data_IF_841864816690
#
_entry.id   IF_841864816690
#
_cell.length_a   1.000
_cell.length_b   1.000
_cell.length_c   1.000
_cell.angle_alpha   90.00
_cell.angle_beta   90.00
_cell.angle_gamma   90.00
#
_symmetry.space_group_name_H-M   'P 1'
#
loop_
_entity.id
_entity.type
_entity.pdbx_description
1 polymer ?
#
# COMPACT_ATOMS: atom_id res chain seq x y z
N UNK A 1 7.81 66.32 45.25
CA UNK A 1 7.32 66.53 46.21
C UNK A 1 6.67 64.94 46.14
N UNK A 2 7.15 64.18 47.26
CA UNK A 2 6.32 62.77 47.87
C UNK A 2 6.02 61.87 46.78
N UNK A 3 7.08 60.75 47.02
CA UNK A 3 6.90 59.54 48.13
C UNK A 3 5.73 58.59 47.52
N UNK A 4 6.28 57.43 47.70
CA UNK A 4 6.28 56.01 47.87
C UNK A 4 4.61 55.40 47.84
N UNK A 5 4.80 54.03 46.54
CA UNK A 5 5.46 53.12 47.07
C UNK A 5 4.42 52.14 47.59
N UNK A 6 4.76 50.71 47.65
CA UNK A 6 4.07 49.29 47.86
C UNK A 6 2.81 48.91 47.58
N UNK A 7 2.44 47.85 47.15
CA UNK A 7 2.85 46.25 47.64
C UNK A 7 1.97 45.40 47.10
N UNK A 8 1.99 44.42 46.53
CA UNK A 8 1.30 43.16 46.64
C UNK A 8 -0.07 43.12 47.74
N UNK A 9 -0.95 42.23 46.81
CA UNK A 9 -1.76 40.87 47.54
C UNK A 9 -1.62 39.89 46.44
N UNK A 10 -1.53 38.85 46.80
CA UNK A 10 -1.75 37.28 46.56
C UNK A 10 -3.13 36.86 46.18
N UNK A 11 -3.64 36.34 45.16
CA UNK A 11 -4.95 34.89 45.70
C UNK A 11 -4.38 34.10 44.24
N UNK A 12 -4.08 32.81 45.17
CA UNK A 12 -3.99 31.54 44.10
C UNK A 12 -4.96 30.73 44.58
N UNK A 13 -5.48 29.61 43.90
CA UNK A 13 -5.97 28.66 44.59
C UNK A 13 -7.30 27.92 43.42
N UNK A 14 -6.86 26.93 43.25
CA UNK A 14 -8.17 25.74 43.42
C UNK A 14 -9.23 25.59 41.84
N UNK A 15 -8.54 24.73 41.06
CA UNK A 15 -9.73 24.11 40.19
C UNK A 15 -9.36 22.29 40.11
N UNK A 16 -9.24 21.66 40.95
CA UNK A 16 -8.61 20.47 40.90
C UNK A 16 -9.65 19.99 40.23
N UNK A 17 -10.16 19.08 38.95
CA UNK A 17 -10.76 18.27 38.63
C UNK A 17 -10.28 16.75 38.37
N UNK A 18 -10.87 16.16 39.35
CA UNK A 18 -10.49 15.00 39.52
C UNK A 18 -11.47 13.87 39.24
N UNK A 19 -11.38 13.58 37.61
CA UNK A 19 -12.16 12.24 37.27
C UNK A 19 -11.77 11.49 37.42
N UNK A 20 -12.43 10.23 38.28
CA UNK A 20 -12.65 9.12 38.61
C UNK A 20 -12.48 8.02 38.00
N UNK A 21 -11.70 7.43 38.08
CA UNK A 21 -11.05 6.06 37.42
C UNK A 21 -11.94 5.18 37.85
N UNK A 22 -12.96 4.91 37.04
CA UNK A 22 -14.09 4.28 37.00
C UNK A 22 -13.68 2.64 36.49
N UNK A 23 -12.76 1.88 36.96
CA UNK A 23 -12.48 0.56 36.78
C UNK A 23 -14.04 -0.32 36.93
N UNK A 24 -14.03 -0.84 35.43
CA UNK A 24 -14.75 -2.16 35.03
C UNK A 24 -13.76 -3.65 35.18
N UNK A 25 -13.76 -4.13 36.34
CA UNK A 25 -13.70 -5.85 36.21
C UNK A 25 -14.21 -6.16 34.94
N UNK A 26 -13.67 -6.74 33.64
CA UNK A 26 -14.50 -7.42 32.54
C UNK A 26 -13.40 -8.87 33.16
N UNK A 27 -14.30 -9.75 33.50
CA UNK A 27 -13.98 -11.41 34.08
C UNK A 27 -12.44 -12.26 33.09
N UNK A 28 -11.82 -12.07 34.26
CA UNK A 28 -10.54 -13.49 33.89
C UNK A 28 -11.83 -14.59 33.25
N UNK A 29 -11.96 -15.15 31.95
CA UNK A 29 -12.19 -16.46 31.48
C UNK A 29 -11.30 -17.36 31.58
N UNK A 30 -11.02 -18.59 32.53
CA UNK A 30 -10.05 -19.33 32.47
C UNK A 30 -9.40 -20.12 31.24
N UNK A 31 -8.28 -19.59 30.74
CA UNK A 31 -7.54 -20.67 29.24
C UNK A 31 -8.21 -22.74 30.00
N UNK A 32 -8.58 -23.06 29.46
CA UNK A 32 -9.43 -24.04 29.07
C UNK A 32 -8.35 -24.71 28.22
N UNK A 33 -7.16 -25.35 28.81
CA UNK A 33 -6.25 -26.26 27.78
C UNK A 33 -7.32 -27.54 27.19
N UNK A 34 -7.73 -27.08 25.65
CA UNK A 34 -8.29 -27.92 25.19
C UNK A 34 -6.39 -28.48 23.89
N UNK A 35 -6.68 -29.59 24.90
CA UNK A 35 -5.78 -30.80 24.14
C UNK A 35 -6.17 -31.15 22.58
N UNK A 36 -5.87 -30.54 21.50
CA UNK A 36 -5.84 -30.71 19.86
C UNK A 36 -5.07 -31.91 19.86
N UNK A 37 -5.66 -32.94 19.50
CA UNK A 37 -4.40 -33.95 18.98
C UNK A 37 -3.62 -33.76 17.46
N UNK A 38 -2.82 -34.59 17.02
CA UNK A 38 -2.07 -34.49 16.24
C UNK A 38 -3.05 -33.55 14.96
N UNK A 39 -2.97 -32.58 14.62
CA UNK A 39 -3.89 -32.31 13.28
C UNK A 39 -2.47 -32.30 12.18
N UNK A 40 -2.97 -33.50 11.19
CA UNK A 40 -1.91 -33.34 9.69
C UNK A 40 -1.35 -32.20 9.76
N UNK A 41 -0.46 -31.89 9.39
CA UNK A 41 0.23 -30.84 8.85
C UNK A 41 -1.03 -29.72 7.47
N UNK A 42 -1.70 -28.77 8.04
CA UNK A 42 -2.04 -28.09 7.32
C UNK A 42 -1.02 -26.99 7.38
N UNK A 43 -0.59 -26.51 6.63
CA UNK A 43 0.34 -25.18 6.40
C UNK A 43 -0.81 -24.22 6.17
N UNK A 44 -0.31 -23.12 6.96
CA UNK A 44 -1.29 -21.56 7.35
C UNK A 44 -1.30 -21.05 5.88
N UNK A 45 -2.43 -20.89 5.51
CA UNK A 45 -3.20 -20.34 4.16
C UNK A 45 -2.54 -18.91 4.36
N UNK A 46 -2.47 -18.13 5.38
CA UNK A 46 -2.36 -16.76 5.61
C UNK A 46 -0.91 -16.48 6.75
N UNK A 47 -0.09 -16.01 6.41
CA UNK A 47 1.09 -14.92 7.64
C UNK A 47 0.30 -13.81 8.19
N UNK A 48 0.15 -13.00 9.44
CA UNK A 48 -0.16 -12.04 9.97
C UNK A 48 0.77 -10.90 9.75
N UNK A 49 0.59 -9.96 9.87
CA UNK A 49 1.43 -8.61 9.92
C UNK A 49 2.42 -8.67 10.99
N UNK A 50 1.99 -8.98 12.32
CA UNK A 50 2.71 -9.00 13.58
C UNK A 50 3.99 -10.66 13.54
N UNK A 51 3.34 -11.54 12.74
CA UNK A 51 4.21 -12.46 12.27
C UNK A 51 5.40 -12.45 11.63
N UNK A 52 5.44 -11.36 10.82
CA UNK A 52 5.95 -11.07 9.47
C UNK A 52 7.12 -10.04 10.26
N UNK A 53 6.72 -9.11 11.10
CA UNK A 53 7.19 -8.00 11.79
C UNK A 53 8.34 -8.14 12.56
N UNK A 54 7.61 -9.82 13.16
CA UNK A 54 8.76 -10.56 14.17
C UNK A 54 9.62 -11.62 13.67
N UNK A 55 9.63 -11.28 12.18
CA UNK A 55 10.67 -12.35 11.46
C UNK A 55 9.96 -13.60 11.02
N UNK A 56 9.00 -14.20 11.19
CA UNK A 56 8.85 -15.25 10.90
C UNK A 56 8.31 -15.28 9.82
N UNK A 57 8.68 -15.09 8.67
CA UNK A 57 8.09 -15.51 7.48
C UNK A 57 9.63 -16.54 7.13
N UNK A 58 8.71 -17.28 6.43
CA UNK A 58 10.06 -18.54 5.80
C UNK A 58 9.61 -19.47 4.44
N UNK A 59 10.85 -18.83 3.72
CA UNK A 59 10.70 -19.28 2.05
C UNK A 59 10.30 -20.67 2.28
N UNK A 60 9.81 -20.99 0.85
CA UNK A 60 9.61 -22.37 0.60
C UNK A 60 10.59 -22.51 -0.22
N UNK A 61 11.48 -23.15 0.02
CA UNK A 61 12.69 -23.60 -0.27
C UNK A 61 12.55 -24.55 -1.92
N UNK A 62 11.23 -25.01 -2.24
CA UNK A 62 11.01 -26.28 -3.22
C UNK A 62 10.42 -25.39 -4.33
N UNK A 63 9.75 -23.91 -3.94
CA UNK A 63 9.80 -22.97 -5.10
C UNK A 63 10.57 -22.49 -6.02
N UNK A 64 10.70 -23.17 -7.40
CA UNK A 64 11.35 -22.40 -8.36
C UNK A 64 11.24 -21.30 -8.80
N UNK A 65 11.61 -20.36 -9.40
CA UNK A 65 11.93 -19.04 -9.85
C UNK A 65 11.24 -19.45 -11.30
N UNK A 66 10.10 -18.78 -11.49
CA UNK A 66 9.45 -19.27 -12.88
C UNK A 66 10.02 -18.09 -13.96
N UNK A 67 9.80 -18.60 -15.47
CA UNK A 67 11.18 -17.62 -16.18
C UNK A 67 9.99 -16.15 -16.59
N UNK A 68 11.07 -15.14 -16.53
CA UNK A 68 11.16 -13.98 -16.51
C UNK A 68 9.71 -13.47 -17.04
N UNK A 69 9.23 -14.09 -18.67
CA UNK A 69 8.50 -13.51 -19.27
C UNK A 69 6.84 -14.44 -18.54
N UNK A 70 7.11 -14.70 -18.16
CA UNK A 70 5.47 -15.33 -17.05
C UNK A 70 5.01 -15.12 -15.87
N UNK A 71 6.89 -14.24 -15.49
CA UNK A 71 6.27 -13.43 -14.25
C UNK A 71 4.99 -12.11 -14.60
N UNK A 72 5.37 -11.37 -15.31
CA UNK A 72 4.62 -10.53 -15.91
C UNK A 72 3.39 -10.76 -15.82
N UNK A 73 2.88 -11.98 -16.68
CA UNK A 73 1.35 -12.24 -16.65
C UNK A 73 0.74 -12.92 -15.25
N UNK A 74 1.96 -13.20 -14.33
CA UNK A 74 1.63 -14.03 -12.96
C UNK A 74 1.08 -12.89 -12.32
N UNK A 75 1.26 -12.03 -12.72
CA UNK A 75 1.41 -10.61 -11.79
C UNK A 75 1.14 -9.70 -12.19
N UNK A 76 0.51 -10.03 -13.35
CA UNK A 76 -0.20 -8.37 -13.78
C UNK A 76 -1.38 -7.69 -13.10
N UNK A 77 -1.98 -8.10 -12.49
CA UNK A 77 -3.21 -7.65 -11.93
C UNK A 77 -2.63 -7.12 -10.10
N UNK A 78 -1.29 -6.65 -10.32
CA UNK A 78 -0.80 -5.92 -9.02
C UNK A 78 -0.15 -4.67 -9.12
N UNK A 79 0.36 -3.80 -7.93
CA UNK A 79 0.74 -2.76 -8.10
C UNK A 79 2.60 -3.38 -7.91
N UNK A 80 3.82 -2.25 -8.43
CA UNK A 80 4.74 -2.70 -8.78
C UNK A 80 5.30 -1.46 -8.35
N UNK A 81 6.43 -1.32 -7.52
CA UNK A 81 7.64 -0.12 -6.82
C UNK A 81 9.04 -0.88 -7.64
N UNK A 82 9.84 -0.31 -8.23
CA UNK A 82 11.07 -0.46 -8.98
C UNK A 82 11.25 -1.85 -9.18
N UNK A 83 9.77 -2.37 -10.23
CA UNK A 83 9.92 -4.06 -10.46
C UNK A 83 9.98 -5.00 -9.40
N UNK A 84 9.32 -4.69 -7.98
CA UNK A 84 8.57 -5.70 -7.15
C UNK A 84 7.17 -5.46 -6.94
N UNK A 85 6.97 -6.43 -6.71
CA UNK A 85 5.61 -6.68 -6.21
C UNK A 85 5.14 -6.17 -5.12
N UNK A 86 4.10 -5.05 -4.90
CA UNK A 86 3.28 -4.93 -3.66
C UNK A 86 2.22 -5.92 -3.40
N UNK A 87 2.26 -6.46 -1.99
CA UNK A 87 1.31 -7.53 -1.53
C UNK A 87 0.10 -6.50 -0.79
N UNK A 88 -0.83 -6.36 -0.91
CA UNK A 88 -2.15 -5.96 0.44
C UNK A 88 -2.30 -6.84 1.70
N UNK A 89 -2.55 -6.66 2.17
CA UNK A 89 -3.18 -7.62 3.33
C UNK A 89 -4.98 -8.00 3.32
N UNK A 90 -4.87 -9.51 3.60
CA UNK A 90 -6.59 -9.38 3.38
C UNK A 90 -6.83 -9.55 5.03
N UNK A 91 -7.86 -9.42 5.72
CA UNK A 91 -8.80 -9.90 6.86
C UNK A 91 -7.67 -10.40 8.09
N UNK A 92 -7.07 -11.67 7.22
CA UNK A 92 -6.56 -12.77 8.08
C UNK A 92 -5.10 -12.32 7.69
N UNK A 93 -4.45 -11.54 7.17
CA UNK A 93 -3.12 -10.93 7.00
C UNK A 93 -2.85 -11.30 5.57
N UNK A 94 -1.97 -12.10 5.12
CA UNK A 94 -1.32 -12.16 3.66
C UNK A 94 -1.23 -13.85 3.32
N UNK A 95 -1.71 -13.36 2.34
CA UNK A 95 -1.95 -15.09 1.59
C UNK A 95 -0.70 -15.65 1.54
N UNK A 96 -0.26 -16.56 2.28
CA UNK A 96 1.61 -16.99 2.49
C UNK A 96 2.03 -18.21 0.99
N UNK A 97 1.26 -18.39 0.52
CA UNK A 97 1.68 -19.05 -0.44
C UNK A 97 1.84 -17.95 -1.28
N UNK A 98 1.30 -17.22 -2.25
CA UNK A 98 1.49 -15.75 -2.81
C UNK A 98 2.48 -15.69 -2.72
N UNK A 99 2.93 -14.99 -1.48
CA UNK A 99 4.13 -14.23 -0.90
C UNK A 99 5.16 -15.18 -0.75
N UNK A 100 5.41 -16.63 -0.56
CA UNK A 100 6.55 -17.37 -0.75
C UNK A 100 6.99 -17.75 -2.36
N UNK A 101 5.96 -17.41 -3.35
CA UNK A 101 5.83 -17.56 -4.84
C UNK A 101 6.65 -16.65 -5.14
N UNK A 102 6.30 -15.44 -4.72
CA UNK A 102 6.92 -13.86 -4.81
C UNK A 102 8.25 -13.83 -4.26
N UNK A 103 8.44 -14.19 -3.27
CA UNK A 103 10.66 -14.04 -2.92
C UNK A 103 11.10 -15.15 -3.56
N UNK A 104 10.46 -16.53 -4.51
CA UNK A 104 11.21 -17.20 -5.03
C UNK A 104 11.07 -16.60 -6.80
N UNK A 105 10.53 -15.70 -6.88
CA UNK A 105 10.13 -15.48 -8.18
C UNK A 105 11.15 -13.86 -7.91
N UNK A 106 11.19 -13.17 -6.94
CA UNK A 106 12.09 -11.55 -7.48
C UNK A 106 12.91 -11.44 -6.56
N UNK A 107 13.49 -12.05 -5.20
CA UNK A 107 13.97 -13.05 -4.16
C UNK A 107 13.94 -11.09 -3.26
N UNK A 108 12.79 -10.32 -3.76
CA UNK A 108 12.47 -9.31 -2.67
C UNK A 108 10.80 -9.04 -2.90
N UNK A 109 9.75 -8.71 -2.14
CA UNK A 109 8.63 -8.39 -2.04
C UNK A 109 8.28 -7.08 -1.23
N UNK A 110 7.10 -6.16 -1.66
CA UNK A 110 7.29 -5.29 -0.93
C UNK A 110 5.55 -5.93 -0.16
N UNK A 111 5.27 -5.40 1.05
CA UNK A 111 4.11 -5.64 1.82
C UNK A 111 3.33 -3.82 2.06
N UNK A 112 2.21 -3.79 1.76
CA UNK A 112 1.40 -2.42 2.63
C UNK A 112 0.80 -2.87 3.81
N UNK A 113 1.02 -2.48 5.06
CA UNK A 113 0.56 -3.00 5.91
C UNK A 113 -0.98 -1.73 6.37
N UNK A 114 -1.55 -2.33 7.05
CA UNK A 114 -2.62 -1.42 7.28
C UNK A 114 -2.81 -0.25 7.96
N UNK A 115 -2.20 0.57 7.09
CA UNK A 115 -2.22 2.58 7.02
C UNK A 115 -3.49 2.74 8.14
N UNK A 116 -4.28 2.44 8.02
CA UNK A 116 -5.43 2.45 8.46
C UNK A 116 -5.77 2.40 10.19
N UNK A 117 -4.64 1.60 10.42
CA UNK A 117 -4.40 0.96 12.17
C UNK A 117 -2.81 1.26 12.64
N UNK A 118 -2.40 2.09 11.39
CA UNK A 118 -0.81 2.50 12.13
C UNK A 118 0.21 1.91 11.65
N UNK A 119 0.14 0.46 10.71
CA UNK A 119 0.95 -0.34 10.31
C UNK A 119 1.65 0.00 9.47
N UNK A 120 2.90 -0.13 9.57
CA UNK A 120 3.85 0.33 8.57
C UNK A 120 3.79 -0.75 7.24
N UNK A 121 4.53 -0.72 5.93
CA UNK A 121 5.29 -0.90 5.48
C UNK A 121 6.79 -1.89 5.77
N UNK A 122 6.23 -3.05 4.50
CA UNK A 122 7.20 -4.28 5.22
C UNK A 122 7.92 -4.19 3.58
N UNK A 123 9.21 -5.17 4.05
CA UNK A 123 9.91 -5.28 2.70
C UNK A 123 10.45 -6.82 3.13
N UNK A 124 10.48 -8.01 2.28
CA UNK A 124 10.75 -8.86 2.72
C UNK A 124 12.01 -9.08 1.23
N UNK A 125 13.29 -9.53 2.04
CA UNK A 125 13.87 -9.69 0.93
C UNK A 125 15.20 -10.91 1.41
N UNK A 126 15.98 -11.21 0.49
CA UNK A 126 17.37 -11.92 0.55
C UNK A 126 18.47 -11.48 1.01
N UNK A 127 18.91 -11.27 2.46
CA UNK A 127 20.12 -11.30 2.50
C UNK A 127 21.38 -11.87 2.04
N UNK A 128 22.57 -11.37 1.79
CA UNK A 128 23.90 -11.72 1.56
C UNK A 128 24.43 -13.03 1.43
N UNK A 129 23.63 -13.56 2.99
CA UNK A 129 23.96 -14.49 3.62
C UNK A 129 23.20 -16.17 2.55
N UNK A 130 22.12 -15.30 1.91
CA UNK A 130 20.95 -16.17 1.60
C UNK A 130 19.52 -16.31 2.21
N UNK A 131 19.41 -15.97 3.47
CA UNK A 131 18.13 -15.79 4.15
C UNK A 131 17.72 -15.30 4.09
N UNK A 132 16.14 -15.30 4.33
CA UNK A 132 14.86 -14.22 4.28
C UNK A 132 15.05 -12.92 5.15
N UNK A 133 14.93 -12.19 5.50
CA UNK A 133 14.65 -10.95 6.48
C UNK A 133 13.72 -9.91 6.20
N UNK A 134 13.07 -9.69 7.16
CA UNK A 134 11.39 -8.43 7.11
C UNK A 134 12.03 -7.54 7.56
N UNK A 135 12.01 -6.21 6.82
CA UNK A 135 12.78 -4.99 7.57
C UNK A 135 10.86 -4.11 7.21
N UNK A 136 11.00 -2.86 7.97
CA UNK A 136 10.31 -1.56 7.58
C UNK A 136 10.99 -1.40 6.07
N UNK A 137 9.48 -1.03 5.67
CA UNK A 137 9.88 -0.53 4.29
C UNK A 137 10.78 0.57 4.05
N UNK A 138 11.66 1.33 2.84
CA UNK A 138 11.60 2.66 3.21
C UNK A 138 10.69 3.54 2.47
N UNK A 139 10.83 4.47 3.45
CA UNK A 139 9.54 5.97 3.27
C UNK A 139 9.21 5.84 1.88
N UNK A 140 9.70 5.94 1.00
CA UNK A 140 8.90 5.78 -0.08
C UNK A 140 8.60 4.69 -0.85
N UNK A 141 8.68 3.45 -0.50
CA UNK A 141 8.18 2.14 -0.76
C UNK A 141 6.68 2.38 0.50
N UNK A 142 7.05 2.69 1.25
CA UNK A 142 5.92 3.29 2.10
C UNK A 142 4.72 4.15 1.09
N UNK A 143 5.30 5.24 1.21
CA UNK A 143 4.28 6.53 0.82
C UNK A 143 3.94 5.82 -0.44
N UNK A 144 4.40 5.04 -1.61
CA UNK A 144 3.82 4.57 -2.64
C UNK A 144 2.79 3.56 -2.43
N UNK A 145 3.20 2.74 -1.36
CA UNK A 145 1.86 1.35 -1.67
C UNK A 145 1.01 1.95 -0.62
N UNK A 146 1.41 3.46 -0.05
CA UNK A 146 0.26 3.92 0.78
C UNK A 146 -0.84 4.50 -0.33
N UNK A 147 -0.43 5.12 -1.10
CA UNK A 147 -1.03 5.77 -2.25
C UNK A 147 -1.94 4.61 -2.77
N UNK A 148 -1.15 3.50 -3.53
CA UNK A 148 -1.77 2.80 -4.49
C UNK A 148 -2.80 2.08 -3.83
N UNK A 149 -2.91 2.02 -2.20
CA UNK A 149 -4.17 1.17 -1.39
C UNK A 149 -4.89 2.42 -1.84
N UNK A 150 -4.68 3.75 -1.37
CA UNK A 150 -6.04 4.65 -1.08
C UNK A 150 -6.18 4.89 -2.58
N UNK A 151 -5.86 4.76 -3.81
CA UNK A 151 -5.80 4.56 -5.05
C UNK A 151 -7.40 3.06 -5.00
N UNK A 152 -6.97 1.40 -4.54
CA UNK A 152 -7.18 1.48 -5.11
C UNK A 152 -8.98 1.18 -3.93
N UNK A 153 -9.05 2.12 -2.79
CA UNK A 153 -10.22 2.35 -2.31
C UNK A 153 -11.06 3.17 -3.01
N UNK A 154 -10.63 4.14 -3.52
CA UNK A 154 -11.30 5.15 -4.30
C UNK A 154 -11.86 4.80 -5.96
N UNK A 155 -10.74 4.72 -6.26
CA UNK A 155 -11.10 4.39 -8.05
C UNK A 155 -11.19 2.91 -8.22
N UNK A 156 -10.71 1.95 -7.67
CA UNK A 156 -11.17 0.01 -8.16
C UNK A 156 -9.38 -0.36 -7.82
N UNK A 157 -9.60 -1.30 -8.14
CA UNK A 157 -8.43 -2.53 -7.97
C UNK A 157 -7.67 -2.33 -9.58
N UNK A 158 -8.52 -2.11 -10.69
CA UNK A 158 -8.23 -1.81 -11.54
C UNK A 158 -7.40 0.20 -12.03
N UNK A 159 -8.14 0.46 -11.42
CA UNK A 159 -7.29 1.99 -11.55
C UNK A 159 -5.76 1.92 -10.69
N UNK A 160 -6.20 0.99 -9.64
CA UNK A 160 -4.92 1.46 -8.82
C UNK A 160 -3.83 0.17 -9.25
N UNK A 161 -3.90 -0.81 -10.39
CA UNK A 161 -2.89 -2.14 -11.07
C UNK A 161 -2.43 -0.90 -12.14
N UNK A 162 -3.52 0.14 -13.01
CA UNK A 162 -2.96 0.60 -14.16
C UNK A 162 -2.10 1.83 -13.50
N UNK A 163 -2.30 2.46 -12.48
CA UNK A 163 -1.54 3.72 -12.20
C UNK A 163 -0.23 3.06 -12.09
N UNK A 164 -0.17 1.89 -10.64
CA UNK A 164 0.72 1.69 -9.89
C UNK A 164 1.75 0.26 -9.92
N UNK A 165 1.28 -0.47 -11.45
CA UNK A 165 1.61 -1.43 -11.49
C UNK A 165 2.90 -1.71 -12.42
N UNK A 166 3.48 -2.27 -12.94
CA UNK A 166 4.36 -2.90 -13.77
C UNK A 166 4.88 -2.38 -14.82
N UNK A 167 6.21 -1.19 -15.40
CA UNK A 167 6.23 -0.07 -16.18
C UNK A 167 5.54 -1.24 -17.72
N UNK A 168 5.00 -0.11 -18.34
CA UNK A 168 4.31 -0.37 -19.67
C UNK A 168 5.68 -0.95 -20.43
N UNK A 169 5.65 -1.41 -21.69
CA UNK A 169 6.66 -1.04 -22.70
C UNK A 169 6.90 -0.15 -23.22
N UNK A 170 8.58 0.08 -23.36
CA UNK A 170 9.01 1.53 -24.12
C UNK A 170 8.68 0.93 -25.79
N UNK A 171 8.16 2.57 -26.10
CA UNK A 171 8.43 2.78 -27.52
C UNK A 171 9.57 2.61 -27.77
N UNK A 172 10.37 1.61 -28.75
CA UNK A 172 10.84 1.52 -29.60
C UNK A 172 10.31 1.63 -30.96
N UNK A 173 11.56 2.96 -31.30
CA UNK A 173 11.15 3.09 -33.28
C UNK A 173 10.62 4.50 -33.37
N UNK A 174 10.87 4.74 -34.82
CA UNK A 174 10.22 6.36 -35.63
C UNK A 174 9.13 6.98 -34.92
N UNK A 175 7.86 6.54 -34.29
CA UNK A 175 6.98 7.23 -33.58
C UNK A 175 7.40 7.43 -32.40
N UNK A 176 7.98 8.70 -32.00
CA UNK A 176 8.40 9.09 -31.09
C UNK A 176 7.56 9.66 -29.78
N UNK A 177 6.35 9.34 -29.16
CA UNK A 177 5.17 9.84 -28.97
C UNK A 177 5.43 10.34 -27.40
N UNK A 178 5.99 11.98 -27.39
CA UNK A 178 6.10 12.18 -26.01
C UNK A 178 5.15 12.09 -24.95
N UNK A 179 5.76 12.64 -24.11
CA UNK A 179 4.56 12.28 -22.55
C UNK A 179 3.81 13.16 -22.67
N UNK A 180 2.14 13.31 -22.61
CA UNK A 180 1.03 13.70 -22.79
C UNK A 180 1.52 15.19 -21.37
N UNK A 181 1.07 16.04 -21.93
CA UNK A 181 0.47 17.34 -20.80
C UNK A 181 -0.28 16.59 -19.75
N UNK A 182 -0.83 17.32 -18.55
CA UNK A 182 -1.35 16.93 -17.56
C UNK A 182 -3.02 17.06 -18.18
N UNK A 183 -3.13 18.77 -18.66
CA UNK A 183 -4.51 19.33 -19.44
C UNK A 183 -4.79 17.92 -20.45
N UNK A 184 -4.28 17.49 -21.10
CA UNK A 184 -4.95 16.48 -21.88
C UNK A 184 -5.17 15.39 -20.97
N UNK A 185 -4.68 14.62 -19.78
CA UNK A 185 -5.01 14.00 -19.03
C UNK A 185 -6.33 14.34 -18.80
N UNK A 186 -6.62 15.33 -18.13
CA UNK A 186 -7.77 16.07 -17.49
C UNK A 186 -8.90 15.65 -18.44
N UNK A 187 -8.80 16.44 -19.61
CA UNK A 187 -9.76 16.76 -20.58
C UNK A 187 -10.60 14.79 -21.21
N UNK A 188 -9.31 14.34 -21.07
CA UNK A 188 -9.80 13.17 -21.94
C UNK A 188 -10.89 12.43 -21.24
N UNK A 189 -11.72 11.69 -21.63
CA UNK A 189 -13.14 10.80 -21.05
C UNK A 189 -12.29 9.82 -20.06
N UNK A 190 -12.92 9.94 -18.97
CA UNK A 190 -13.10 9.00 -17.68
C UNK A 190 -13.11 7.94 -18.10
N UNK A 191 -11.95 6.83 -18.00
CA UNK A 191 -12.14 5.12 -18.44
C UNK A 191 -13.39 4.59 -17.31
N UNK A 192 -14.25 3.86 -18.33
CA UNK A 192 -16.07 3.27 -17.07
C UNK A 192 -14.95 2.51 -15.77
N UNK A 193 -15.79 2.25 -14.79
CA UNK A 193 -15.40 1.92 -13.94
C UNK A 193 -15.62 -0.16 -13.54
N UNK A 194 -16.03 0.04 -14.90
CA UNK A 194 -16.45 -2.01 -15.40
C UNK A 194 -15.19 -2.32 -16.31
N UNK A 195 -14.12 -1.46 -16.56
CA UNK A 195 -13.05 -1.51 -17.92
C UNK A 195 -12.42 -2.55 -17.30
N UNK A 196 -11.79 -3.32 -17.74
CA UNK A 196 -10.55 -4.52 -17.49
C UNK A 196 -9.19 -4.09 -17.35
N UNK A 197 -8.13 -4.54 -16.73
CA UNK A 197 -6.69 -4.32 -16.51
C UNK A 197 -6.10 -4.20 -18.37
N UNK A 198 -6.31 -5.29 -19.12
CA UNK A 198 -5.71 -5.48 -20.13
C UNK A 198 -6.57 -4.25 -20.80
N UNK A 199 -7.73 -4.03 -20.78
CA UNK A 199 -8.11 -3.24 -21.74
C UNK A 199 -7.76 -1.26 -21.60
N UNK A 200 -7.72 -1.13 -19.69
CA UNK A 200 -7.04 -0.39 -19.60
C UNK A 200 -5.55 -0.09 -20.20
N UNK A 201 -4.72 -0.81 -19.74
CA UNK A 201 -3.72 -1.17 -20.28
C UNK A 201 -3.19 -0.78 -21.71
N UNK A 202 -4.14 -1.30 -22.42
CA UNK A 202 -4.20 -0.93 -24.15
C UNK A 202 -4.53 0.33 -24.58
N UNK A 203 -5.77 0.84 -23.62
CA UNK A 203 -5.93 2.65 -23.82
C UNK A 203 -4.75 3.31 -23.54
N UNK A 204 -3.65 3.20 -22.07
CA UNK A 204 -2.60 3.56 -21.77
C UNK A 204 -1.97 3.65 -22.50
N UNK A 205 -1.42 2.64 -23.44
CA UNK A 205 -0.32 2.17 -24.48
C UNK A 205 -0.43 2.97 -25.62
N UNK A 206 -1.99 2.92 -26.14
CA UNK A 206 -2.27 3.76 -27.45
C UNK A 206 -2.22 5.21 -27.01
N UNK A 207 -2.97 5.49 -26.07
CA UNK A 207 -3.27 6.76 -25.59
C UNK A 207 -2.32 8.09 -25.45
N UNK A 208 -1.28 7.01 -24.61
CA UNK A 208 0.11 7.46 -23.51
C UNK A 208 -0.38 8.56 -22.41
N UNK A 209 -2.14 8.33 -22.04
CA UNK A 209 -2.57 8.71 -20.86
C UNK A 209 -4.03 8.12 -20.90
N UNK A 210 -4.59 7.91 -19.15
CA UNK A 210 -5.81 7.69 -18.92
C UNK A 210 -6.03 8.14 -17.93
N UNK A 211 -7.35 8.68 -17.57
CA UNK A 211 -7.95 8.29 -16.52
C UNK A 211 -9.10 7.93 -15.57
N UNK A 212 -9.12 7.95 -14.57
CA UNK A 212 -10.00 6.82 -13.78
C UNK A 212 -11.32 7.85 -12.96
N UNK A 213 -12.45 8.49 -12.77
CA UNK A 213 -12.94 9.36 -12.00
C UNK A 213 -13.59 8.34 -11.17
N UNK A 214 -14.27 9.08 -9.79
CA UNK A 214 -14.92 8.28 -8.90
C UNK A 214 -16.70 8.39 -9.59
N UNK A 215 -17.66 7.31 -8.96
CA UNK A 215 -18.94 7.36 -9.30
C UNK A 215 -19.81 8.69 -9.36
N UNK A 216 -19.00 9.80 -8.03
CA UNK A 216 -19.83 11.02 -8.10
C UNK A 216 -19.02 12.06 -8.57
N UNK A 217 -18.29 11.64 -9.05
CA UNK A 217 -17.27 12.58 -9.89
C UNK A 217 -16.49 13.59 -9.04
N UNK A 218 -16.17 13.52 -7.47
CA UNK A 218 -15.78 14.37 -7.10
C UNK A 218 -13.71 13.77 -7.11
N UNK A 219 -13.29 13.12 -6.90
CA UNK A 219 -12.26 12.64 -7.06
C UNK A 219 -11.84 12.13 -8.93
N UNK A 220 -10.26 12.67 -9.63
CA UNK A 220 -10.16 11.99 -10.69
C UNK A 220 -8.36 11.54 -10.39
N UNK A 221 -8.43 10.21 -10.93
CA UNK A 221 -6.86 10.06 -11.09
C UNK A 221 -6.57 9.53 -12.25
N UNK A 222 -5.56 10.38 -12.74
CA UNK A 222 -5.05 10.58 -13.86
C UNK A 222 -3.40 9.88 -14.01
N UNK A 223 -3.04 9.41 -15.20
CA UNK A 223 -1.91 8.50 -15.62
C UNK A 223 -1.81 9.20 -17.22
N UNK A 224 -0.34 9.49 -17.04
CA UNK A 224 0.31 9.31 -18.31
C UNK A 224 1.31 8.91 -18.55
N UNK A 225 1.90 7.88 -19.99
CA UNK A 225 3.10 7.01 -19.87
C UNK A 225 4.11 8.03 -20.54
N UNK A 226 4.96 7.92 -20.30
CA UNK A 226 6.39 8.03 -20.53
C UNK A 226 7.59 7.28 -21.52
N UNK A 227 7.89 7.74 -22.36
CA UNK A 227 8.57 7.06 -23.39
C UNK A 227 9.26 5.56 -23.44
N UNK A 228 9.77 5.63 -22.05
CA UNK A 228 10.83 4.76 -21.49
C UNK A 228 9.71 3.58 -20.84
N UNK A 229 8.87 3.92 -20.84
CA UNK A 229 7.34 2.95 -20.12
C UNK A 229 7.41 3.59 -18.59
N UNK A 230 7.85 4.54 -18.17
CA UNK A 230 7.76 4.77 -17.06
C UNK A 230 5.94 5.38 -16.89
N UNK A 231 5.24 5.40 -15.63
CA UNK A 231 4.25 5.40 -15.22
C UNK A 231 3.99 6.55 -14.42
N UNK A 232 3.55 7.49 -14.67
CA UNK A 232 3.29 9.17 -13.63
C UNK A 232 1.80 9.47 -13.34
N UNK A 233 1.16 9.13 -12.02
CA UNK A 233 -0.07 9.74 -11.76
C UNK A 233 -0.17 10.37 -10.76
N UNK A 234 -1.53 11.27 -10.98
CA UNK A 234 -1.66 12.47 -10.20
C UNK A 234 -3.02 12.25 -9.58
N UNK A 235 -3.76 12.16 -8.43
CA UNK A 235 -4.85 12.66 -8.32
C UNK A 235 -5.26 13.53 -7.95
N UNK A 236 -6.53 14.46 -8.13
CA UNK A 236 -7.18 15.71 -8.46
C UNK A 236 -8.41 15.15 -7.26
N UNK A 237 -8.68 16.29 -5.94
CA UNK A 237 -10.00 16.02 -5.66
C UNK A 237 -10.72 17.43 -5.72
N UNK A 238 -12.24 17.75 -6.05
CA UNK A 238 -12.98 18.71 -5.96
C UNK A 238 -12.99 19.33 -4.09
N UNK A 239 -12.66 18.56 -3.45
CA UNK A 239 -12.71 18.55 -1.88
C UNK A 239 -11.35 19.31 -1.88
N UNK A 240 -11.57 20.67 -1.24
CA UNK A 240 -9.96 21.25 -0.74
C UNK A 240 -9.09 20.61 -0.01
N UNK A 241 -7.59 20.48 0.18
CA UNK A 241 -7.11 19.47 0.57
C UNK A 241 -7.10 18.83 1.86
N UNK A 242 -7.17 17.72 2.49
CA UNK A 242 -7.42 17.14 2.92
C UNK A 242 -5.92 16.98 3.52
N UNK A 243 -5.19 17.91 4.57
CA UNK A 243 -3.96 17.23 5.28
C UNK A 243 -4.33 16.03 6.13
N UNK A 244 -4.01 15.04 6.05
CA UNK A 244 -3.49 14.12 7.26
C UNK A 244 -2.03 14.77 7.56
N UNK A 245 -2.02 14.77 8.98
CA UNK A 245 -1.38 15.05 9.96
C UNK A 245 -0.96 13.90 10.92
#
# INVERSE_FOLDING_TARGET
MRSLGRLSITIALLGLIVFLTSTTKANEIPFERRNVGPSYDRRPETISYQDLEAGNFRPDLALRRIASQRRNSFYRNRPFHEGVPIFFSGPKGYWLQRLQRAYADYSKVHLSGRHDLGEDSLTIYKNQLGHSEVVKASPEVHEYSREAIAARKTFGETAAVVAYGHMLRATEGRVNRGTPGWEKVWDSPAAQNAITIEEARALLENNRHLNFMTADGHAVLGIRLHPDGALEQKWLSSLEPVFHV
#
